data_IF_011503907802
#
_entry.id   IF_011503907802
#
_cell.length_a   1.000
_cell.length_b   1.000
_cell.length_c   1.000
_cell.angle_alpha   90.00
_cell.angle_beta   90.00
_cell.angle_gamma   90.00
#
_symmetry.space_group_name_H-M   'P 1'
#
loop_
_entity.id
_entity.type
_entity.pdbx_description
1 polymer ?
#
# COMPACT_ATOMS: atom_id res chain seq x y z
N UNK A 1 -38.39 26.33 -6.74
CA UNK A 1 -38.25 25.67 -5.65
C UNK A 1 -37.95 24.39 -5.64
N UNK A 2 -39.15 23.56 -6.07
CA UNK A 2 -39.42 22.43 -6.39
C UNK A 2 -38.27 21.23 -6.75
N UNK A 3 -37.80 21.84 -7.99
CA UNK A 3 -36.66 21.31 -8.95
C UNK A 3 -35.54 21.27 -8.29
N UNK A 4 -35.05 21.66 -7.20
CA UNK A 4 -33.54 21.91 -6.50
C UNK A 4 -33.90 20.94 -5.70
N UNK A 5 -35.19 20.52 -5.10
CA UNK A 5 -34.41 19.63 -3.49
C UNK A 5 -34.90 18.79 -4.53
N UNK A 6 -34.96 18.14 -5.27
CA UNK A 6 -35.37 16.96 -6.09
C UNK A 6 -34.13 17.28 -6.99
N UNK A 7 -33.40 17.72 -7.53
CA UNK A 7 -31.72 17.26 -7.72
C UNK A 7 -30.89 16.86 -6.52
N UNK A 8 -31.19 17.63 -5.68
CA UNK A 8 -30.10 17.77 -3.82
C UNK A 8 -30.08 15.99 -3.68
N UNK A 9 -31.85 15.50 -3.52
CA UNK A 9 -32.19 14.35 -3.17
C UNK A 9 -31.51 13.03 -4.17
N UNK A 10 -31.96 13.27 -5.40
CA UNK A 10 -31.14 12.43 -6.85
C UNK A 10 -29.75 11.85 -6.46
N UNK A 11 -28.70 13.37 -6.44
CA UNK A 11 -27.81 13.43 -6.06
C UNK A 11 -27.01 12.24 -4.99
N UNK A 12 -28.13 12.90 -3.66
CA UNK A 12 -28.14 11.85 -2.43
C UNK A 12 -27.69 10.81 -2.07
N UNK A 13 -28.48 10.17 -3.28
CA UNK A 13 -29.37 8.74 -3.68
C UNK A 13 -28.56 8.25 -4.40
N UNK A 14 -27.90 8.76 -5.42
CA UNK A 14 -26.71 8.58 -6.09
C UNK A 14 -25.11 7.96 -5.58
N UNK A 15 -25.17 9.22 -4.53
CA UNK A 15 -23.84 9.04 -3.43
C UNK A 15 -24.09 8.02 -2.62
N UNK A 16 -24.98 7.48 -1.87
CA UNK A 16 -25.42 6.29 -1.47
C UNK A 16 -24.97 5.56 -2.14
N UNK A 17 -25.64 4.92 -3.16
CA UNK A 17 -25.74 4.15 -4.33
C UNK A 17 -24.22 3.47 -4.40
N UNK A 18 -23.32 4.80 -4.77
CA UNK A 18 -21.97 4.20 -4.94
C UNK A 18 -21.06 3.99 -3.86
N UNK A 19 -21.34 4.15 -2.64
CA UNK A 19 -20.59 4.06 -1.49
C UNK A 19 -21.30 2.58 -1.21
N UNK A 20 -22.87 2.13 -1.32
CA UNK A 20 -23.00 0.64 -0.60
C UNK A 20 -21.88 -1.08 -2.00
N UNK A 21 -21.82 -0.70 -3.17
CA UNK A 21 -20.97 -1.30 -3.50
C UNK A 21 -19.07 -0.86 -3.69
N UNK A 22 -18.58 -0.46 -2.62
CA UNK A 22 -17.66 -0.02 -1.90
C UNK A 22 -17.20 -0.88 -0.83
N UNK A 23 -18.52 -1.84 -0.21
CA UNK A 23 -18.23 -2.41 1.30
C UNK A 23 -18.15 -3.55 0.96
N UNK A 24 -17.51 -4.54 0.00
CA UNK A 24 -17.09 -5.88 0.16
C UNK A 24 -15.91 -6.10 0.90
N UNK A 25 -16.07 -6.19 2.27
CA UNK A 25 -14.69 -6.07 2.89
C UNK A 25 -13.63 -7.40 2.15
N UNK A 26 -13.08 -7.30 2.02
CA UNK A 26 -11.52 -7.97 1.21
C UNK A 26 -11.75 -9.35 1.75
N UNK A 27 -11.84 -10.03 1.15
CA UNK A 27 -11.04 -11.86 1.83
C UNK A 27 -9.70 -11.97 2.14
N UNK A 28 -9.43 -12.85 3.12
CA UNK A 28 -8.15 -13.01 3.92
C UNK A 28 -7.01 -12.84 2.29
N UNK A 29 -7.32 -13.70 1.43
CA UNK A 29 -6.45 -13.94 0.13
C UNK A 29 -6.00 -12.58 -0.54
N UNK A 30 -7.21 -11.74 -0.61
CA UNK A 30 -7.27 -10.26 -0.92
C UNK A 30 -6.55 -9.77 -0.33
N UNK A 31 -6.95 -9.44 0.64
CA UNK A 31 -5.52 -9.09 1.58
C UNK A 31 -4.40 -9.10 1.82
N UNK A 32 -4.01 -10.37 2.11
CA UNK A 32 -2.37 -10.77 1.30
C UNK A 32 -1.93 -10.33 0.08
N UNK A 33 -2.60 -9.76 -0.69
CA UNK A 33 -2.32 -9.66 -2.10
C UNK A 33 -2.01 -7.94 -1.97
N UNK A 34 -2.74 -7.69 -1.48
CA UNK A 34 -3.03 -5.74 -1.10
C UNK A 34 -2.04 -5.20 -0.11
N UNK A 35 -1.23 -6.41 0.74
CA UNK A 35 -0.31 -5.95 2.15
C UNK A 35 1.11 -6.15 1.01
N UNK A 36 0.63 -7.20 0.05
CA UNK A 36 2.20 -7.35 -0.91
C UNK A 36 2.38 -5.99 -1.58
N UNK A 37 1.13 -5.71 -2.44
CA UNK A 37 1.19 -4.67 -3.26
C UNK A 37 1.91 -3.53 -2.62
N UNK A 38 0.75 -3.47 -1.13
CA UNK A 38 1.65 -2.21 -0.40
C UNK A 38 3.61 -2.32 -0.22
N UNK A 39 3.80 -3.36 0.11
CA UNK A 39 5.17 -3.62 0.32
C UNK A 39 6.05 -3.33 -0.90
N UNK A 40 5.51 -4.23 -1.82
CA UNK A 40 6.43 -3.76 -3.68
C UNK A 40 6.44 -1.94 -3.55
N UNK A 41 4.72 -1.27 -3.40
CA UNK A 41 5.41 0.08 -3.34
C UNK A 41 6.12 1.12 -2.69
N UNK A 42 5.99 0.50 -1.83
CA UNK A 42 6.83 1.69 -0.70
C UNK A 42 8.27 1.20 -0.67
N UNK A 43 8.58 -0.22 -0.99
CA UNK A 43 9.82 -0.53 -1.46
C UNK A 43 10.37 0.40 -2.62
N UNK A 44 9.56 0.72 -3.74
CA UNK A 44 10.02 1.33 -4.68
C UNK A 44 10.18 3.25 -4.76
N UNK A 45 9.13 3.23 -3.49
CA UNK A 45 8.95 4.84 -3.22
C UNK A 45 10.42 4.95 -2.30
N UNK A 46 10.43 4.25 -0.86
CA UNK A 46 11.67 4.46 -0.54
C UNK A 46 12.41 4.49 -0.89
N UNK A 47 13.04 3.63 -1.80
CA UNK A 47 14.35 3.06 -2.10
C UNK A 47 14.73 4.26 -3.42
N UNK A 48 13.93 5.13 -4.03
CA UNK A 48 14.30 5.91 -5.06
C UNK A 48 14.35 7.41 -3.96
N UNK A 49 14.07 7.55 -2.87
CA UNK A 49 14.17 8.42 -1.66
C UNK A 49 13.07 9.26 -2.12
N UNK A 50 12.42 8.72 -2.65
CA UNK A 50 10.60 9.50 -2.47
C UNK A 50 10.92 10.75 -3.93
N UNK A 51 11.47 10.36 -4.80
CA UNK A 51 11.78 11.12 -5.80
C UNK A 51 10.36 11.65 -6.41
N UNK A 52 10.40 12.87 -6.72
CA UNK A 52 9.13 14.00 -7.58
C UNK A 52 8.38 12.99 -8.49
N UNK A 53 8.94 11.90 -9.06
CA UNK A 53 8.42 10.77 -10.12
C UNK A 53 7.10 10.26 -9.63
N UNK A 54 6.89 10.14 -8.75
CA UNK A 54 5.68 9.51 -7.76
C UNK A 54 4.67 10.46 -7.28
N UNK A 55 5.13 11.63 -7.58
CA UNK A 55 3.94 12.87 -6.77
C UNK A 55 2.63 12.90 -7.44
N UNK A 56 2.66 12.19 -9.06
CA UNK A 56 1.47 12.38 -9.58
C UNK A 56 0.80 10.77 -9.34
N UNK A 57 1.89 10.11 -9.45
CA UNK A 57 0.87 8.20 -8.75
C UNK A 57 0.31 8.09 -7.79
N UNK A 58 -1.13 7.98 -7.95
CA UNK A 58 -2.47 7.35 -6.95
C UNK A 58 -1.97 5.95 -6.41
N UNK A 59 -1.12 5.31 -6.82
CA UNK A 59 -1.29 4.01 -6.49
C UNK A 59 -1.52 4.03 -4.57
N UNK A 60 -0.32 4.89 -4.09
CA UNK A 60 -0.44 4.59 -2.73
C UNK A 60 -1.65 5.30 -2.48
N UNK A 61 -3.10 6.11 -2.64
CA UNK A 61 -4.14 6.22 -2.78
C UNK A 61 -5.24 4.96 -2.69
N UNK A 62 -4.71 4.92 -3.42
CA UNK A 62 -5.88 3.52 -3.51
C UNK A 62 -5.35 2.19 -2.90
N UNK A 63 -4.16 1.88 -2.75
CA UNK A 63 -3.60 1.16 -1.42
C UNK A 63 -4.23 1.28 -0.47
N UNK A 64 -4.15 2.83 0.13
CA UNK A 64 -4.78 3.33 1.75
C UNK A 64 -6.32 2.70 1.85
N UNK A 65 -6.70 3.24 0.63
CA UNK A 65 -7.99 2.70 0.51
C UNK A 65 -8.89 1.93 0.75
N UNK A 66 -7.94 0.70 -0.33
CA UNK A 66 -8.51 -0.69 0.05
C UNK A 66 -8.12 -1.43 0.89
N UNK A 67 -6.87 -0.97 1.86
CA UNK A 67 -6.25 -1.61 2.75
C UNK A 67 -6.83 -1.75 4.14
N UNK A 68 -8.05 -0.07 4.01
CA UNK A 68 -8.38 0.64 5.03
C UNK A 68 -7.69 1.30 5.82
N UNK A 69 -7.14 2.10 4.95
CA UNK A 69 -6.07 2.87 5.74
C UNK A 69 -4.77 2.72 6.34
N UNK A 70 -4.47 1.49 5.65
CA UNK A 70 -3.27 0.10 6.77
C UNK A 70 -2.48 0.95 7.48
N UNK A 71 -1.77 2.15 6.93
CA UNK A 71 -0.82 3.09 7.89
C UNK A 71 -0.96 3.68 8.62
N UNK A 72 -2.40 3.97 9.02
CA UNK A 72 -2.88 4.70 10.42
C UNK A 72 -2.88 3.09 11.35
N UNK A 73 -2.61 1.85 11.10
CA UNK A 73 -2.63 1.23 11.92
C UNK A 73 -1.23 0.40 12.74
N UNK A 74 -1.24 -0.44 13.67
CA UNK A 74 0.01 -1.45 13.45
C UNK A 74 0.64 -2.52 13.03
N UNK A 75 -0.24 -2.82 11.43
CA UNK A 75 -0.59 -3.28 10.60
C UNK A 75 0.93 -2.50 9.36
N UNK A 76 0.50 -1.65 8.94
CA UNK A 76 0.92 -0.69 8.51
C UNK A 76 2.69 -0.27 9.12
N UNK A 77 2.77 -0.18 10.58
CA UNK A 77 4.23 -0.18 10.90
C UNK A 77 4.97 -1.36 11.01
N UNK A 78 4.39 -2.52 11.08
CA UNK A 78 4.94 -4.10 10.37
C UNK A 78 5.30 -4.10 9.04
N UNK A 79 4.51 -3.25 8.02
CA UNK A 79 4.90 -3.55 7.00
C UNK A 79 5.93 -2.76 6.21
N UNK A 80 5.86 -1.85 7.19
CA UNK A 80 7.14 -0.28 7.03
C UNK A 80 8.61 -0.89 7.30
N UNK A 81 8.68 -1.70 8.81
CA UNK A 81 9.66 -2.53 8.98
C UNK A 81 10.20 -3.43 7.93
N UNK A 82 9.19 -3.98 7.29
CA UNK A 82 9.31 -4.98 6.39
C UNK A 82 10.14 -4.38 5.12
N UNK A 83 9.67 -3.54 4.67
CA UNK A 83 10.12 -2.49 3.79
C UNK A 83 11.34 -1.97 3.96
N UNK A 84 11.37 -1.11 5.14
CA UNK A 84 13.02 -0.84 6.02
C UNK A 84 14.04 -1.67 6.00
N UNK A 85 13.90 -2.94 6.34
CA UNK A 85 14.77 -4.16 6.16
C UNK A 85 15.11 -4.41 4.67
N UNK A 86 14.31 -4.68 4.29
CA UNK A 86 14.53 -4.96 2.74
C UNK A 86 15.27 -3.78 1.93
N UNK A 87 15.14 -2.74 2.21
CA UNK A 87 15.70 -1.66 0.95
C UNK A 87 17.37 -1.64 1.41
N UNK A 88 17.40 -1.42 3.22
CA UNK A 88 18.59 -1.77 3.69
C UNK A 88 19.35 -2.90 3.30
N UNK A 89 19.12 -3.88 3.14
CA UNK A 89 19.80 -5.16 2.95
C UNK A 89 20.03 -4.94 0.71
N UNK A 90 19.42 -4.27 0.04
CA UNK A 90 19.83 -4.45 -1.26
C UNK A 90 21.50 -3.51 -1.52
N UNK A 91 22.28 -4.59 -1.73
CA UNK A 91 23.38 -4.20 -1.70
C UNK A 91 23.50 -3.31 -3.45
N UNK A 92 24.85 -2.09 -3.46
CA UNK A 92 24.84 -1.42 -4.30
C UNK A 92 25.60 -2.49 -5.38
N UNK A 93 25.23 -2.69 -6.62
CA UNK A 93 25.87 -2.97 -8.03
C UNK A 93 27.26 -3.09 -8.00
N UNK A 94 27.86 -4.42 -8.05
CA UNK A 94 29.43 -4.74 -8.06
C UNK A 94 29.75 -4.55 -9.69
N UNK A 95 29.23 -3.86 -11.20
CA UNK A 95 29.04 -4.03 -12.15
C UNK A 95 29.90 -2.05 -12.44
N UNK A 96 30.79 -1.96 -12.86
CA UNK A 96 31.22 -0.76 -12.53
C UNK A 96 30.79 0.43 -13.37
N UNK A 97 29.97 0.02 -14.47
CA UNK A 97 29.45 0.90 -15.39
C UNK A 97 28.04 1.36 -14.44
N UNK A 98 27.49 0.88 -13.23
CA UNK A 98 26.79 0.91 -13.07
C UNK A 98 26.75 2.06 -11.47
N UNK A 99 27.85 2.65 -11.32
CA UNK A 99 28.48 3.84 -9.98
C UNK A 99 28.20 3.38 -9.03
N UNK A 100 28.07 2.24 -8.37
CA UNK A 100 27.62 1.69 -6.98
C UNK A 100 25.89 2.04 -7.01
N UNK A 101 24.81 1.97 -8.01
CA UNK A 101 23.78 2.01 -7.84
C UNK A 101 23.05 0.68 -7.57
N UNK A 102 21.59 1.05 -6.75
CA UNK A 102 21.07 -0.32 -6.71
C UNK A 102 20.15 -0.75 -7.36
N UNK A 103 19.86 -2.19 -7.43
CA UNK A 103 19.02 -2.43 -8.18
C UNK A 103 17.77 -2.30 -7.91
N UNK A 104 16.79 -0.85 -7.20
CA UNK A 104 15.95 -1.60 -5.80
C UNK A 104 14.61 -1.82 -6.97
N UNK A 105 14.33 -1.98 -8.44
CA UNK A 105 12.78 -2.36 -8.64
C UNK A 105 13.14 -3.93 -8.49
N UNK A 106 13.98 -4.00 -9.24
CA UNK A 106 14.46 -5.62 -9.31
C UNK A 106 14.28 -6.14 -8.35
N UNK A 107 14.98 -5.73 -7.04
CA UNK A 107 15.12 -6.21 -5.52
C UNK A 107 13.95 -6.62 -4.84
N UNK A 108 13.34 -5.32 -5.45
CA UNK A 108 11.44 -5.67 -4.88
C UNK A 108 10.82 -6.20 -5.64
N UNK A 109 10.66 -6.69 -6.79
CA UNK A 109 10.05 -7.37 -7.21
C UNK A 109 9.69 -9.14 -6.99
N UNK A 110 11.51 -8.91 -6.44
CA UNK A 110 12.22 -10.73 -6.00
C UNK A 110 11.40 -10.76 -4.59
N UNK A 111 11.80 -9.48 -4.12
CA UNK A 111 10.85 -9.99 -2.81
C UNK A 111 9.62 -9.72 -2.60
N UNK A 112 8.84 -9.09 -3.43
CA UNK A 112 7.40 -9.39 -3.83
C UNK A 112 6.89 -10.80 -4.37
N UNK A 113 7.89 -11.41 -5.20
CA UNK A 113 7.42 -13.22 -5.19
C UNK A 113 7.93 -13.98 -4.40
N UNK A 114 8.78 -13.80 -3.26
CA UNK A 114 9.45 -14.51 -2.81
C UNK A 114 8.22 -15.21 -1.02
N UNK A 115 8.20 -16.88 -1.12
CA UNK A 115 7.53 -16.91 -0.45
C UNK A 115 8.21 -16.23 1.32
N UNK A 116 8.96 -15.85 1.90
CA UNK A 116 9.60 -14.80 2.49
C UNK A 116 8.18 -14.26 3.06
N UNK A 117 7.85 -13.25 2.02
CA UNK A 117 6.94 -11.70 2.77
C UNK A 117 5.85 -12.20 2.04
N UNK A 118 5.42 -13.21 1.84
CA UNK A 118 4.07 -13.84 1.85
C UNK A 118 3.70 -14.66 3.32
N UNK A 119 4.76 -15.22 3.98
CA UNK A 119 5.06 -15.41 5.27
C UNK A 119 4.67 -14.41 6.24
N UNK A 120 5.53 -13.47 5.78
CA UNK A 120 5.37 -12.48 6.65
C UNK A 120 3.95 -11.67 7.04
N UNK A 121 3.48 -11.43 5.64
CA UNK A 121 2.37 -11.20 5.38
C UNK A 121 1.38 -11.46 6.27
N UNK A 122 1.48 -12.96 6.01
CA UNK A 122 0.09 -13.14 6.23
C UNK A 122 0.83 -13.69 7.96
N UNK A 123 1.41 -13.69 8.61
CA UNK A 123 1.99 -13.26 10.02
C UNK A 123 1.31 -11.80 10.69
N UNK A 124 1.43 -10.84 9.61
CA UNK A 124 1.05 -9.44 9.72
C UNK A 124 -0.87 -9.41 10.06
N UNK A 125 -1.37 -10.30 8.83
CA UNK A 125 -2.85 -10.31 9.22
C UNK A 125 -3.38 -11.33 10.52
N UNK A 126 -2.63 -12.55 10.82
CA UNK A 126 -3.34 -12.72 11.99
C UNK A 126 -2.79 -12.25 12.82
N UNK A 127 -2.26 -11.09 13.16
CA UNK A 127 -2.60 -10.21 14.39
C UNK A 127 -3.42 -8.83 14.53
N UNK A 128 -3.58 -8.18 15.72
CA UNK A 128 -4.67 -7.40 15.88
C UNK A 128 -4.04 -6.29 15.03
N UNK A 129 -5.05 -5.96 14.29
CA UNK A 129 -5.05 -4.44 13.62
C UNK A 129 -5.62 -3.16 14.82
N UNK A 130 -4.59 -2.90 15.25
CA UNK A 130 -4.95 -1.84 16.08
C UNK A 130 -4.22 -0.11 15.89
N UNK A 131 -5.43 0.84 16.06
CA UNK A 131 -5.07 2.16 15.32
C UNK A 131 -4.37 3.00 16.32
N UNK A 132 -2.89 3.65 15.56
CA UNK A 132 -1.91 4.18 15.91
C UNK A 132 -2.48 5.69 16.55
N UNK A 133 -2.12 5.93 17.81
CA UNK A 133 -2.35 7.13 18.82
C UNK A 133 -1.06 8.29 17.88
N UNK A 134 -1.66 8.95 17.73
CA UNK A 134 -1.16 10.27 17.21
C UNK A 134 -0.29 11.01 18.50
N UNK A 135 0.11 10.98 19.52
CA UNK A 135 0.39 11.94 20.09
C UNK A 135 0.84 13.68 20.12
#
# INVERSE_FOLDING_TARGET
MKYRTILLACLFILGFSVHIKAQIEPSAKEMESYYRWYVLAECIYIGFDKDKVFEKDITFSILNDITEYVKLTSHGRKLDSLVKIKIQSIPPSQIEDYQKKKAIILESMRYYDSEELKRQVQEILKSPRVPIKFK
#
